data_IF_145986176279
#
_entry.id   IF_145986176279
#
_cell.length_a   1.000
_cell.length_b   1.000
_cell.length_c   1.000
_cell.angle_alpha   90.00
_cell.angle_beta   90.00
_cell.angle_gamma   90.00
#
_symmetry.space_group_name_H-M   'P 1'
#
loop_
_entity.id
_entity.type
_entity.pdbx_description
1 polymer ?
#
# COMPACT_ATOMS: atom_id res chain seq x y z
N UNK A 1 -23.41 -22.20 17.17
CA UNK A 1 -22.95 -23.07 18.32
C UNK A 1 -22.16 -21.61 18.43
N UNK A 2 -22.52 -20.82 19.76
CA UNK A 2 -21.95 -20.38 20.13
C UNK A 2 -20.54 -20.55 20.81
N UNK A 3 -19.21 -19.94 20.79
CA UNK A 3 -17.87 -20.56 20.77
C UNK A 3 -17.66 -20.55 22.43
N UNK A 4 -18.39 -19.84 23.24
CA UNK A 4 -18.62 -19.59 24.92
C UNK A 4 -19.56 -20.45 25.21
N UNK A 5 -20.43 -21.40 24.64
CA UNK A 5 -21.32 -22.71 25.45
C UNK A 5 -20.69 -23.29 25.67
N UNK A 6 -21.51 -23.32 27.04
CA UNK A 6 -21.09 -24.40 28.18
C UNK A 6 -19.62 -24.28 28.98
N UNK A 7 -19.33 -23.52 28.77
CA UNK A 7 -17.91 -22.17 29.49
C UNK A 7 -18.60 -21.58 30.90
N UNK A 8 -17.85 -22.21 32.36
CA UNK A 8 -18.41 -21.69 33.50
C UNK A 8 -17.83 -20.43 33.46
N UNK A 9 -16.75 -20.44 33.44
CA UNK A 9 -15.91 -19.04 33.98
C UNK A 9 -15.43 -18.30 33.18
N UNK A 10 -15.40 -17.05 33.36
CA UNK A 10 -15.05 -15.59 32.77
C UNK A 10 -13.45 -15.81 31.99
N UNK A 11 -12.88 -16.78 32.36
CA UNK A 11 -11.33 -17.09 32.14
C UNK A 11 -11.32 -17.52 30.93
N UNK A 12 -12.40 -18.82 30.92
CA UNK A 12 -12.05 -20.22 30.40
C UNK A 12 -12.75 -19.08 28.83
N UNK A 13 -13.52 -18.43 29.06
CA UNK A 13 -14.43 -17.76 27.94
C UNK A 13 -13.72 -16.58 26.93
N UNK A 14 -13.19 -16.08 27.87
CA UNK A 14 -11.40 -15.33 27.48
C UNK A 14 -10.52 -16.22 26.87
N UNK A 15 -10.30 -17.06 27.10
CA UNK A 15 -8.79 -18.40 26.44
C UNK A 15 -9.93 -18.63 25.57
N UNK A 16 -11.18 -18.89 25.32
CA UNK A 16 -11.72 -19.47 24.05
C UNK A 16 -11.41 -18.61 23.00
N UNK A 17 -12.35 -17.66 23.32
CA UNK A 17 -12.60 -16.53 22.56
C UNK A 17 -11.06 -15.87 21.80
N UNK A 18 -10.04 -15.84 22.68
CA UNK A 18 -8.74 -15.22 22.38
C UNK A 18 -7.99 -15.99 21.08
N UNK A 19 -7.99 -17.85 21.57
CA UNK A 19 -7.64 -19.15 20.43
C UNK A 19 -8.47 -18.50 19.33
N UNK A 20 -9.78 -18.55 19.07
CA UNK A 20 -10.22 -18.10 18.05
C UNK A 20 -10.26 -16.92 17.30
N UNK A 21 -9.08 -15.80 18.00
CA UNK A 21 -8.59 -15.14 16.58
C UNK A 21 -9.25 -13.59 17.49
N UNK A 22 -10.21 -13.29 18.09
CA UNK A 22 -10.82 -12.35 18.88
C UNK A 22 -10.09 -11.05 19.42
N UNK A 23 -9.89 -10.17 19.46
CA UNK A 23 -9.20 -8.98 19.80
C UNK A 23 -9.36 -9.04 21.34
N UNK A 24 -8.49 -8.69 22.08
CA UNK A 24 -8.60 -8.26 23.66
C UNK A 24 -9.29 -7.53 23.95
N UNK A 25 -10.19 -6.33 22.79
CA UNK A 25 -10.57 -5.24 23.35
C UNK A 25 -12.29 -6.01 23.17
N UNK A 26 -12.41 -6.75 22.22
CA UNK A 26 -13.56 -7.55 21.34
C UNK A 26 -14.26 -8.26 22.59
N UNK A 27 -13.11 -8.67 23.20
CA UNK A 27 -13.32 -9.87 24.26
C UNK A 27 -14.22 -9.02 25.75
N UNK A 28 -13.27 -8.13 26.03
CA UNK A 28 -13.96 -7.31 27.02
C UNK A 28 -15.13 -6.82 27.02
N UNK A 29 -15.61 -6.30 25.32
CA UNK A 29 -16.39 -5.79 25.33
C UNK A 29 -17.67 -6.69 25.43
N UNK A 30 -17.59 -8.00 24.42
CA UNK A 30 -18.44 -9.31 24.32
C UNK A 30 -18.27 -9.35 26.08
N UNK A 31 -17.54 -10.06 26.90
CA UNK A 31 -18.14 -10.09 28.08
C UNK A 31 -18.42 -9.18 29.16
N UNK A 32 -18.80 -7.99 28.44
CA UNK A 32 -18.82 -6.83 30.04
C UNK A 32 -17.70 -6.97 30.79
N UNK A 33 -16.50 -6.90 30.46
CA UNK A 33 -15.47 -7.06 31.81
C UNK A 33 -14.52 -6.04 31.17
N UNK A 34 -13.46 -5.61 32.34
CA UNK A 34 -12.35 -4.78 31.90
C UNK A 34 -11.30 -5.02 31.03
N UNK A 35 -11.06 -4.76 30.59
CA UNK A 35 -9.62 -5.08 29.36
C UNK A 35 -8.36 -5.89 30.50
N UNK A 36 -7.82 -4.99 31.46
CA UNK A 36 -6.93 -5.56 32.24
C UNK A 36 -6.97 -6.65 32.34
N UNK A 37 -8.51 -7.18 33.22
CA UNK A 37 -8.47 -8.44 33.47
C UNK A 37 -8.36 -9.55 32.10
N UNK A 38 -9.16 -8.95 30.87
CA UNK A 38 -8.95 -9.95 29.70
C UNK A 38 -6.81 -10.01 29.52
N UNK A 39 -6.10 -9.13 29.03
CA UNK A 39 -4.72 -9.28 29.39
C UNK A 39 -4.31 -9.85 30.63
N UNK A 40 -4.08 -10.05 31.64
CA UNK A 40 -4.34 -10.81 32.55
C UNK A 40 -3.98 -12.69 32.45
N UNK A 41 -5.34 -12.37 31.80
CA UNK A 41 -5.69 -13.92 31.62
C UNK A 41 -4.87 -14.54 30.25
N UNK A 42 -4.72 -13.47 29.72
CA UNK A 42 -4.09 -13.78 28.14
C UNK A 42 -2.44 -13.99 28.39
N UNK A 43 -1.45 -13.05 29.57
CA UNK A 43 -0.55 -13.30 29.87
C UNK A 43 -0.50 -14.71 30.74
N UNK A 44 -1.29 -14.87 32.02
CA UNK A 44 -0.89 -16.10 32.34
C UNK A 44 -1.19 -16.87 31.63
N UNK A 45 -1.79 -17.15 30.95
CA UNK A 45 -2.48 -18.54 29.78
C UNK A 45 -0.89 -18.59 28.32
N UNK A 46 -0.38 -17.77 28.45
CA UNK A 46 0.67 -17.51 27.27
C UNK A 46 0.24 -17.08 25.73
N UNK A 47 -1.09 -16.58 25.92
CA UNK A 47 -1.70 -16.31 24.47
C UNK A 47 -1.50 -14.88 24.05
N UNK A 48 -0.47 -15.46 23.03
CA UNK A 48 0.42 -14.03 22.30
C UNK A 48 -1.04 -13.43 20.78
N UNK A 49 -1.65 -14.38 21.03
CA UNK A 49 -2.83 -13.86 19.68
C UNK A 49 -4.13 -12.98 20.56
N UNK A 50 -4.67 -12.49 19.75
CA UNK A 50 -5.87 -11.59 19.70
C UNK A 50 -4.99 -9.91 19.99
N UNK A 51 -3.93 -9.79 19.47
CA UNK A 51 -3.58 -8.30 19.93
C UNK A 51 -3.66 -7.55 18.37
N UNK A 52 -3.79 -8.13 17.34
CA UNK A 52 -3.80 -7.01 15.97
C UNK A 52 -5.18 -7.83 15.26
N UNK A 53 -6.10 -7.02 14.67
CA UNK A 53 -6.54 -8.10 13.52
C UNK A 53 -5.53 -7.79 12.38
N UNK A 54 -4.87 -9.00 11.60
CA UNK A 54 -4.09 -9.12 10.18
C UNK A 54 -3.93 -8.04 10.40
N UNK A 55 -1.93 -7.55 10.74
CA UNK A 55 -1.32 -6.85 10.26
C UNK A 55 -0.36 -7.99 9.95
N UNK A 56 0.49 -8.22 8.99
CA UNK A 56 1.62 -9.23 9.02
C UNK A 56 2.35 -8.08 9.10
N UNK A 57 2.84 -7.95 10.76
CA UNK A 57 4.11 -7.18 10.99
C UNK A 57 5.10 -8.02 10.58
N UNK A 58 5.56 -7.97 9.23
CA UNK A 58 7.15 -8.25 8.96
C UNK A 58 8.09 -7.83 9.62
N UNK A 59 8.67 -9.40 10.21
CA UNK A 59 10.06 -9.32 11.31
C UNK A 59 10.88 -7.84 10.68
N UNK A 60 11.55 -6.85 11.95
CA UNK A 60 12.40 -6.08 11.41
C UNK A 60 13.56 -6.32 10.49
N UNK A 61 13.18 -5.85 9.16
CA UNK A 61 13.79 -6.53 7.83
C UNK A 61 15.48 -6.82 8.18
N UNK A 62 15.90 -7.70 7.74
CA UNK A 62 17.31 -7.71 7.82
C UNK A 62 17.93 -6.79 6.66
N UNK A 63 19.24 -6.27 6.71
CA UNK A 63 19.62 -5.43 5.27
C UNK A 63 19.37 -6.27 3.93
N UNK A 64 18.83 -5.51 3.46
CA UNK A 64 18.46 -5.55 2.10
C UNK A 64 19.43 -6.18 1.50
N UNK A 65 20.09 -7.08 0.82
CA UNK A 65 21.24 -7.41 0.49
C UNK A 65 21.38 -6.27 -0.96
N UNK A 66 22.81 -5.72 -1.17
CA UNK A 66 22.59 -4.90 -2.66
C UNK A 66 22.98 -5.70 -3.67
N UNK A 67 20.99 -6.02 -3.99
CA UNK A 67 20.92 -6.61 -5.51
C UNK A 67 20.87 -5.44 -6.41
N UNK A 68 22.34 -6.22 -7.44
CA UNK A 68 22.20 -5.93 -8.95
C UNK A 68 20.82 -5.16 -9.44
N UNK A 69 20.81 -4.00 -10.00
CA UNK A 69 19.39 -3.76 -10.87
C UNK A 69 18.77 -4.96 -11.40
N UNK A 70 18.24 -5.40 -11.11
CA UNK A 70 17.16 -6.41 -11.72
C UNK A 70 15.91 -5.49 -12.36
N UNK A 71 15.21 -5.30 -13.40
CA UNK A 71 14.26 -4.53 -13.44
C UNK A 71 12.83 -5.58 -12.66
N UNK A 72 12.01 -5.02 -12.00
CA UNK A 72 11.27 -5.91 -11.61
C UNK A 72 9.99 -5.81 -12.62
N UNK A 73 9.30 -6.87 -12.71
CA UNK A 73 7.78 -7.31 -13.62
C UNK A 73 6.65 -7.23 -12.58
N UNK A 74 5.71 -6.74 -13.48
CA UNK A 74 4.50 -5.73 -13.37
C UNK A 74 4.04 -7.15 -12.80
N UNK A 75 3.72 -8.19 -12.76
CA UNK A 75 3.33 -9.21 -12.11
C UNK A 75 2.89 -9.54 -10.45
N UNK A 76 4.92 -8.88 -9.88
CA UNK A 76 4.75 -8.18 -8.13
C UNK A 76 3.39 -7.71 -8.03
N UNK A 77 2.85 -6.85 -8.56
CA UNK A 77 1.91 -5.21 -8.23
C UNK A 77 0.31 -5.96 -8.48
N UNK A 78 0.53 -6.56 -9.59
CA UNK A 78 -0.86 -7.62 -10.14
C UNK A 78 -1.31 -8.34 -9.34
N UNK A 79 -0.67 -9.28 -8.59
CA UNK A 79 -0.57 -10.11 -7.96
C UNK A 79 -1.41 -9.69 -6.42
N UNK A 80 -0.52 -8.59 -6.12
CA UNK A 80 -0.84 -7.74 -4.56
C UNK A 80 -2.22 -7.02 -4.61
N UNK A 81 -3.12 -6.71 -5.84
CA UNK A 81 -3.86 -6.24 -6.43
C UNK A 81 -4.02 -4.84 -6.76
N UNK A 82 -2.43 -4.39 -7.77
CA UNK A 82 -3.20 -3.25 -8.51
C UNK A 82 -3.85 -3.94 -10.11
N UNK A 83 -4.38 -2.56 -10.41
CA UNK A 83 -5.36 -2.82 -11.20
C UNK A 83 -4.55 -2.05 -12.88
N UNK A 84 -4.92 -2.32 -13.60
CA UNK A 84 -4.39 -1.73 -14.68
C UNK A 84 -5.69 -0.17 -15.00
N UNK A 85 -5.05 0.98 -15.39
CA UNK A 85 -6.14 1.64 -15.33
C UNK A 85 -5.86 1.93 -16.74
N UNK A 86 -4.59 2.10 -17.58
CA UNK A 86 -4.86 2.78 -19.11
C UNK A 86 -3.24 2.97 -19.55
N UNK A 87 -3.01 3.59 -20.33
CA UNK A 87 -1.65 4.37 -20.92
C UNK A 87 -1.43 6.40 -20.98
N UNK A 88 -0.41 5.90 -21.12
CA UNK A 88 -0.10 7.27 -21.72
C UNK A 88 0.22 7.35 -23.03
N UNK A 89 -0.80 7.87 -24.38
CA UNK A 89 -0.72 8.42 -25.63
C UNK A 89 -0.01 10.03 -25.82
N UNK A 90 0.19 10.16 -27.40
CA UNK A 90 0.72 11.38 -27.69
C UNK A 90 -1.55 12.13 -27.75
N UNK A 91 -0.68 13.52 -27.20
CA UNK A 91 -2.22 14.62 -27.81
C UNK A 91 -2.17 15.21 -28.60
N UNK A 92 -0.86 14.69 -29.71
CA UNK A 92 -1.41 15.10 -31.12
C UNK A 92 -0.61 16.56 -31.22
N UNK A 93 -0.19 17.16 -29.98
CA UNK A 93 0.39 18.60 -30.00
C UNK A 93 1.55 18.88 -29.00
N UNK A 94 2.47 17.42 -29.10
CA UNK A 94 3.34 16.88 -28.80
C UNK A 94 3.97 17.11 -27.17
N UNK A 95 2.62 16.71 -26.57
CA UNK A 95 2.48 16.66 -25.39
C UNK A 95 1.58 14.78 -24.90
N UNK A 96 1.44 15.00 -23.70
CA UNK A 96 1.07 13.01 -23.57
C UNK A 96 -0.68 13.49 -23.11
N UNK A 97 -1.18 12.36 -23.56
CA UNK A 97 -2.67 12.35 -22.52
C UNK A 97 -3.20 10.75 -22.31
N UNK A 98 -3.65 11.33 -21.51
CA UNK A 98 -4.66 9.39 -20.42
C UNK A 98 -5.50 9.20 -21.24
N UNK A 99 -5.06 7.75 -22.26
CA UNK A 99 -5.66 7.21 -22.94
C UNK A 99 -7.82 6.97 -22.41
N UNK A 100 -8.01 7.08 -20.56
CA UNK A 100 -8.47 6.63 -20.03
C UNK A 100 -9.20 7.54 -18.93
N UNK A 101 -10.43 7.54 -17.88
CA UNK A 101 -10.54 8.38 -16.90
C UNK A 101 -10.01 7.67 -15.91
N UNK A 102 -9.38 8.53 -14.89
CA UNK A 102 -8.46 8.29 -13.60
C UNK A 102 -9.88 8.38 -12.46
N UNK A 103 -9.65 7.59 -11.43
CA UNK A 103 -10.77 7.98 -10.36
C UNK A 103 -10.02 8.97 -9.90
N UNK A 104 -10.74 9.49 -8.52
CA UNK A 104 -10.66 10.80 -8.14
C UNK A 104 -9.94 10.53 -6.52
N UNK A 105 -9.62 9.07 -6.10
CA UNK A 105 -9.51 8.62 -5.07
C UNK A 105 -8.20 8.65 -4.70
N UNK A 106 -7.80 9.21 -3.67
CA UNK A 106 -6.38 8.82 -2.66
C UNK A 106 -5.68 7.32 -4.08
N UNK A 107 -4.80 6.53 -3.54
CA UNK A 107 -4.04 5.83 -3.93
C UNK A 107 -2.41 5.73 -4.73
N UNK A 108 -1.97 4.16 -4.77
CA UNK A 108 -0.73 4.38 -4.84
C UNK A 108 -0.70 4.03 -7.06
N UNK A 109 0.38 4.47 -7.36
CA UNK A 109 -0.02 4.33 -8.68
C UNK A 109 1.28 3.96 -9.59
N UNK A 110 1.66 3.08 -10.45
CA UNK A 110 2.90 2.69 -11.23
C UNK A 110 2.31 2.91 -12.94
N UNK A 111 3.77 3.66 -13.32
CA UNK A 111 4.36 3.44 -14.35
C UNK A 111 5.03 2.17 -14.81
N UNK A 112 4.58 1.44 -15.81
CA UNK A 112 4.87 0.69 -16.84
C UNK A 112 5.37 0.59 -18.12
N UNK A 113 7.08 -0.19 -18.69
CA UNK A 113 7.12 -0.11 -20.00
C UNK A 113 7.62 -1.26 -20.45
N UNK A 114 7.33 -2.31 -21.20
CA UNK A 114 7.53 -3.28 -21.22
C UNK A 114 7.51 -4.42 -20.29
N UNK A 115 6.53 -4.48 -19.28
CA UNK A 115 5.69 -5.27 -18.11
C UNK A 115 6.65 -5.03 -16.97
N UNK A 116 7.77 -3.77 -17.55
CA UNK A 116 8.70 -3.40 -16.34
C UNK A 116 8.44 -2.37 -15.66
N UNK A 117 8.26 -2.84 -14.17
CA UNK A 117 7.94 -1.43 -13.47
C UNK A 117 9.29 0.24 -13.48
N UNK A 118 8.60 1.07 -13.92
CA UNK A 118 9.79 2.32 -14.30
C UNK A 118 9.30 3.24 -12.84
N UNK A 119 8.30 3.55 -12.36
CA UNK A 119 8.21 4.59 -11.35
C UNK A 119 7.20 4.08 -10.43
N UNK A 120 6.89 4.93 -9.28
CA UNK A 120 5.98 4.44 -8.23
C UNK A 120 5.51 5.62 -7.35
N UNK A 121 4.13 6.12 -7.48
CA UNK A 121 4.18 7.21 -6.56
C UNK A 121 2.77 7.04 -6.08
N UNK A 122 2.58 8.27 -5.22
CA UNK A 122 1.72 8.48 -4.53
C UNK A 122 0.83 10.01 -5.08
N UNK A 123 -0.86 9.54 -4.75
CA UNK A 123 -1.56 10.74 -4.93
C UNK A 123 -2.12 10.92 -3.53
N UNK A 124 -2.56 11.92 -2.77
CA UNK A 124 -3.19 12.45 -1.48
C UNK A 124 -4.95 13.03 -2.54
N UNK A 125 -4.94 13.65 -3.62
CA UNK A 125 -5.48 14.68 -4.18
C UNK A 125 -6.43 13.89 -4.92
N UNK A 126 -6.22 12.41 -4.93
CA UNK A 126 -6.71 11.53 -6.41
C UNK A 126 -5.67 11.06 -7.93
N UNK A 127 -6.36 10.00 -8.31
CA UNK A 127 -5.36 9.94 -9.20
C UNK A 127 -5.46 10.21 -10.11
N UNK A 128 -7.14 11.14 -10.77
CA UNK A 128 -7.09 12.15 -11.56
C UNK A 128 -6.28 13.54 -11.64
N UNK A 129 -5.99 13.77 -10.40
CA UNK A 129 -5.48 15.05 -9.93
C UNK A 129 -3.70 14.98 -10.59
N UNK A 130 -3.41 13.84 -9.93
CA UNK A 130 -1.86 13.23 -10.42
C UNK A 130 -1.00 12.96 -11.79
N UNK A 131 -1.97 12.20 -12.42
CA UNK A 131 -2.40 12.04 -13.97
C UNK A 131 -2.19 13.48 -14.85
N UNK A 132 -3.48 14.53 -14.17
CA UNK A 132 -3.25 15.65 -14.76
C UNK A 132 -2.17 16.37 -14.33
N UNK A 133 -1.62 16.49 -13.53
CA UNK A 133 -0.23 17.35 -13.72
C UNK A 133 0.94 16.83 -14.08
N UNK A 134 1.47 15.39 -14.50
CA UNK A 134 2.35 14.69 -15.03
C UNK A 134 1.92 15.58 -16.63
N UNK A 135 0.81 15.21 -16.99
CA UNK A 135 -0.16 16.01 -18.52
C UNK A 135 0.49 17.15 -18.36
N UNK A 136 0.25 18.26 -17.86
CA UNK A 136 0.97 19.78 -17.62
C UNK A 136 2.17 19.76 -17.61
N UNK A 137 3.45 19.02 -17.10
CA UNK A 137 4.42 19.28 -16.77
C UNK A 137 4.97 20.67 -16.29
N UNK A 138 4.49 20.87 -15.38
CA UNK A 138 4.59 22.04 -14.40
C UNK A 138 5.56 22.62 -14.34
N UNK A 139 6.58 23.68 -14.61
CA UNK A 139 7.99 23.78 -14.69
C UNK A 139 8.45 24.15 -13.63
N UNK A 140 7.38 24.28 -12.02
CA UNK A 140 7.51 24.36 -10.61
C UNK A 140 7.87 23.58 -9.96
N UNK A 141 7.31 21.87 -10.46
CA UNK A 141 7.16 20.94 -9.85
C UNK A 141 8.22 19.77 -10.81
N UNK A 142 9.47 19.89 -10.31
CA UNK A 142 10.41 19.10 -10.82
C UNK A 142 10.36 17.71 -11.10
N UNK A 143 9.90 16.67 -10.42
CA UNK A 143 9.53 15.74 -10.43
C UNK A 143 8.12 15.46 -11.19
N UNK A 144 7.20 16.55 -11.81
CA UNK A 144 6.40 16.06 -12.40
C UNK A 144 6.81 16.46 -14.12
N UNK A 145 7.70 17.51 -14.02
CA UNK A 145 8.53 18.41 -15.14
C UNK A 145 8.90 17.03 -15.64
N UNK A 146 9.80 16.52 -14.60
CA UNK A 146 10.76 15.50 -15.17
C UNK A 146 10.40 14.06 -15.80
N UNK A 147 9.18 13.63 -14.98
CA UNK A 147 8.50 12.28 -15.48
C UNK A 147 8.14 12.71 -16.65
N UNK A 148 7.34 13.67 -16.58
CA UNK A 148 6.34 13.97 -17.93
C UNK A 148 7.84 14.35 -19.16
N UNK A 149 8.44 14.79 -19.08
CA UNK A 149 9.63 14.22 -19.88
C UNK A 149 10.31 13.10 -20.49
N UNK A 150 10.58 11.78 -19.56
CA UNK A 150 10.69 10.79 -19.59
C UNK A 150 9.20 9.96 -20.13
N UNK A 151 8.24 10.16 -20.17
CA UNK A 151 6.91 9.26 -20.26
C UNK A 151 7.19 10.40 -21.86
N UNK A 152 7.26 11.60 -22.11
CA UNK A 152 7.07 12.09 -23.71
C UNK A 152 8.11 11.12 -24.47
N UNK A 153 9.54 11.36 -24.22
CA UNK A 153 10.16 10.08 -25.02
C UNK A 153 9.60 9.57 -25.19
N UNK A 154 9.52 8.25 -24.16
CA UNK A 154 8.67 6.95 -24.78
C UNK A 154 7.41 6.67 -25.48
N UNK A 155 6.42 8.12 -24.91
CA UNK A 155 5.41 7.63 -25.96
C UNK A 155 6.12 8.13 -27.72
N UNK A 156 6.48 9.30 -27.59
CA UNK A 156 7.08 9.25 -29.24
C UNK A 156 7.88 8.82 -29.52
N UNK A 157 8.87 7.60 -28.93
CA UNK A 157 9.06 6.64 -29.25
C UNK A 157 8.67 5.78 -29.92
N UNK A 158 7.24 6.08 -30.13
CA UNK A 158 6.17 4.32 -29.62
C UNK A 158 6.34 3.38 -29.11
N UNK A 159 6.98 3.52 -27.89
CA UNK A 159 6.95 2.94 -26.64
C UNK A 159 5.68 3.06 -25.92
N UNK A 160 4.78 1.93 -25.47
CA UNK A 160 3.67 2.02 -24.28
C UNK A 160 4.40 2.36 -23.23
N UNK A 161 3.38 3.16 -22.06
CA UNK A 161 3.69 3.99 -20.68
C UNK A 161 2.32 3.58 -20.04
N UNK A 162 1.90 2.27 -19.62
CA UNK A 162 1.31 1.62 -18.96
C UNK A 162 0.85 2.40 -17.81
N UNK A 163 -0.30 2.25 -17.19
CA UNK A 163 -0.74 2.59 -15.52
C UNK A 163 -1.19 1.95 -14.94
N UNK A 164 -0.92 1.50 -13.84
CA UNK A 164 -1.54 0.44 -13.09
C UNK A 164 -1.57 1.01 -10.95
N UNK A 165 -2.80 1.11 -10.96
CA UNK A 165 -3.00 1.92 -9.51
C UNK A 165 -3.79 0.84 -8.80
N UNK A 166 -3.55 1.19 -7.24
CA UNK A 166 -4.03 0.29 -5.77
C UNK A 166 -4.54 1.31 -4.98
N UNK A 167 -5.59 1.23 -4.55
CA UNK A 167 -6.24 2.20 -3.88
C UNK A 167 -6.63 1.45 -2.35
N UNK A 168 -5.64 1.13 -1.72
CA UNK A 168 -5.65 0.87 -0.28
C UNK A 168 -6.78 1.19 0.80
N UNK A 169 -6.62 0.42 1.50
CA UNK A 169 -8.36 1.07 2.86
C UNK A 169 -7.64 1.86 3.19
N UNK A 170 -8.53 3.09 4.27
CA UNK A 170 -8.01 3.52 5.16
C UNK A 170 -7.23 2.11 6.79
N UNK A 171 -6.30 2.47 7.46
CA UNK A 171 -6.06 2.01 8.52
C UNK A 171 -6.01 2.89 9.66
N UNK A 172 -5.74 2.09 10.67
CA UNK A 172 -5.49 2.64 12.27
C UNK A 172 -4.38 2.15 12.64
N UNK A 173 -4.20 2.65 13.67
CA UNK A 173 -2.71 1.97 14.61
C UNK A 173 -3.27 2.79 15.50
N UNK A 174 -3.90 1.71 16.65
CA UNK A 174 -3.91 2.17 18.17
C UNK A 174 -5.01 3.63 17.88
N UNK A 175 -5.84 3.47 17.27
CA UNK A 175 -6.95 4.84 16.94
C UNK A 175 -6.07 5.91 16.38
N UNK A 176 -5.34 5.80 15.25
CA UNK A 176 -4.38 6.75 15.03
C UNK A 176 -4.50 6.33 13.18
N UNK A 177 -5.24 7.55 12.59
CA UNK A 177 -5.08 7.19 11.37
C UNK A 177 -3.45 7.07 10.41
N UNK A 178 -3.42 5.86 9.63
CA UNK A 178 -2.01 5.77 9.41
C UNK A 178 -2.86 5.97 7.86
N UNK A 179 -1.84 6.39 7.20
CA UNK A 179 -1.35 6.72 5.50
C UNK A 179 -1.50 5.57 4.67
N UNK A 180 -2.40 4.44 4.54
CA UNK A 180 -1.61 3.24 3.61
C UNK A 180 -1.17 3.53 2.64
N UNK A 181 -1.54 4.39 1.94
CA UNK A 181 -0.93 4.47 0.21
C UNK A 181 0.53 4.98 0.27
N UNK A 182 0.48 5.45 1.47
CA UNK A 182 1.92 6.56 1.69
C UNK A 182 2.47 5.49 2.29
N UNK A 183 2.42 4.82 3.05
CA UNK A 183 3.35 3.96 3.75
C UNK A 183 3.29 2.53 2.69
N UNK A 184 2.27 2.42 1.55
CA UNK A 184 2.65 1.11 0.54
C UNK A 184 3.65 2.15 -0.26
N UNK A 185 4.04 3.36 -0.75
CA UNK A 185 4.49 3.66 -2.12
C UNK A 185 5.97 3.39 -1.22
N UNK A 186 6.12 3.90 0.05
CA UNK A 186 7.20 4.08 0.70
C UNK A 186 8.05 2.60 0.66
N UNK A 187 6.70 1.27 0.82
CA UNK A 187 7.94 0.11 1.10
C UNK A 187 8.23 -0.18 -0.46
N UNK A 188 7.20 0.14 -1.34
CA UNK A 188 7.80 -0.54 -2.78
C UNK A 188 8.95 0.60 -3.47
N UNK A 189 8.91 1.51 -2.91
CA UNK A 189 9.85 2.18 -3.39
C UNK A 189 11.22 1.74 -2.92
N UNK A 190 11.59 1.22 -1.73
CA UNK A 190 12.37 0.73 -0.85
C UNK A 190 12.62 -0.74 -1.57
N UNK A 191 11.74 -1.67 -2.05
CA UNK A 191 11.93 -2.79 -1.96
C UNK A 191 12.43 -2.55 -3.79
N UNK A 192 11.55 -2.09 -4.88
CA UNK A 192 11.58 -2.07 -5.92
C UNK A 192 13.22 -1.47 -6.72
N UNK A 193 12.94 -0.14 -5.88
CA UNK A 193 14.17 1.30 -6.04
C UNK A 193 13.76 1.40 -7.85
N UNK A 194 12.42 1.87 -8.36
CA UNK A 194 12.76 1.81 -9.54
C UNK A 194 13.32 2.59 -10.29
N UNK A 195 13.52 2.22 -11.48
CA UNK A 195 14.81 3.61 -12.08
C UNK A 195 14.34 5.09 -12.56
N UNK A 196 12.90 5.47 -12.59
CA UNK A 196 12.54 6.90 -12.32
C UNK A 196 12.26 7.39 -11.30
N UNK A 197 12.25 6.96 -9.97
CA UNK A 197 12.11 7.50 -8.62
C UNK A 197 13.74 7.77 -8.43
N UNK A 198 13.46 9.15 -7.72
CA UNK A 198 14.91 9.88 -7.47
C UNK A 198 14.98 8.96 -6.13
N UNK A 199 16.36 8.31 -5.68
CA UNK A 199 15.98 7.49 -4.42
C UNK A 199 16.67 9.02 -3.70
N UNK A 200 16.20 9.37 -2.53
CA UNK A 200 16.91 10.22 -1.58
C UNK A 200 17.88 9.36 -1.19
N UNK A 201 19.35 10.61 -1.51
CA UNK A 201 20.77 10.04 -0.63
C UNK A 201 20.55 9.58 0.53
N UNK A 202 20.39 8.81 1.19
CA UNK A 202 20.06 7.94 3.05
C UNK A 202 21.69 8.72 3.38
N UNK A 203 21.93 9.93 3.49
CA UNK A 203 23.16 10.53 4.37
C UNK A 203 22.87 10.18 5.73
#
# INVERSE_FOLDING_TARGET
>A
MSIVEGLETKSDKIRALLREGYLRTEVADFLDIRYQHVRKVAVDAGIEDGLQRGIVVVPKSKPIPKVVREDVAIDVLTDAGFERLGTWVTDGAGGIALDTSAPRDAGVYAFVVDGLIKYIGVSRAGIRSRMSNYRLGQMGQKTSARVNQVINEHVTAGTVVEIYIAMPPALEWNGLPVITAAGLEAGLIKMIQPPWNKMGVEN
#
